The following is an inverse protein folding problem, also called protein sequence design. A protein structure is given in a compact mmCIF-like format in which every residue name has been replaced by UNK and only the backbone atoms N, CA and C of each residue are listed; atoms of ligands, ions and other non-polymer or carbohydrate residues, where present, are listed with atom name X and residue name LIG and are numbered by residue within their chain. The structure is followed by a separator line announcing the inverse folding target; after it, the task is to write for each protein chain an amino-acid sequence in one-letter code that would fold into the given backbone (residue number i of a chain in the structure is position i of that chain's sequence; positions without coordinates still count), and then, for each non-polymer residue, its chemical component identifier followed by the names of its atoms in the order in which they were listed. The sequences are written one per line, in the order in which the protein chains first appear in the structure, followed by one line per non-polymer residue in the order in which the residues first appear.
data_IF_936135977211
#
_entry.id   IF_936135977211
#
_cell.length_a   1.000
_cell.length_b   1.000
_cell.length_c   1.000
_cell.angle_alpha   90.00
_cell.angle_beta   90.00
_cell.angle_gamma   90.00
#
_symmetry.space_group_name_H-M   'P 1'
#
loop_
_entity.id
_entity.type
_entity.pdbx_description
1 polymer ?
#
# COMPACT_ATOMS: atom_id res chain seq x y z
N UNK A 1 10.65 7.42 -11.77
CA UNK A 1 9.22 6.99 -10.86
C UNK A 1 8.38 7.71 -11.54
N UNK A 2 6.90 6.81 -11.68
CA UNK A 2 5.63 7.03 -12.32
C UNK A 2 4.91 7.70 -11.09
N UNK A 3 4.69 8.85 -10.71
CA UNK A 3 3.51 9.46 -10.10
C UNK A 3 2.41 8.39 -10.45
N UNK A 4 1.68 7.59 -8.69
CA UNK A 4 0.44 6.88 -9.23
C UNK A 4 -0.41 7.15 -9.56
N UNK A 5 -0.65 8.22 -10.26
CA UNK A 5 -1.64 9.00 -10.87
C UNK A 5 -1.79 8.25 -12.21
N UNK A 6 -1.24 8.06 -12.93
CA UNK A 6 -0.89 7.40 -14.24
C UNK A 6 -1.81 6.29 -14.55
N UNK A 7 -1.54 5.90 -13.89
CA UNK A 7 -1.97 4.11 -13.53
C UNK A 7 -2.76 3.36 -12.37
N UNK A 8 -2.88 3.65 -11.31
CA UNK A 8 -3.54 4.18 -10.07
C UNK A 8 -4.94 3.74 -10.36
N UNK A 9 -5.55 4.66 -11.19
CA UNK A 9 -6.99 5.05 -11.55
C UNK A 9 -7.44 3.85 -12.24
N UNK A 10 -6.55 3.43 -13.43
CA UNK A 10 -7.26 2.27 -14.09
C UNK A 10 -6.91 1.03 -13.64
N UNK A 11 -6.32 0.83 -12.43
CA UNK A 11 -6.17 -0.49 -11.27
C UNK A 11 -7.31 -0.60 -10.70
N UNK A 12 -7.91 0.56 -10.07
CA UNK A 12 -8.97 0.85 -9.16
C UNK A 12 -10.17 0.60 -9.43
N UNK A 13 -10.17 1.31 -11.27
CA UNK A 13 -11.75 0.75 -12.30
C UNK A 13 -11.65 -0.62 -12.37
N UNK A 14 -10.72 -1.19 -12.90
CA UNK A 14 -10.83 -2.42 -12.51
C UNK A 14 -11.05 -3.56 -11.77
N UNK A 15 -10.14 -3.27 -10.52
CA UNK A 15 -10.89 -3.91 -9.35
C UNK A 15 -12.35 -3.69 -9.15
N UNK A 16 -12.87 -2.43 -8.70
CA UNK A 16 -13.81 -1.54 -8.45
C UNK A 16 -15.43 -2.40 -9.82
N UNK A 17 -14.96 -2.26 -11.06
CA UNK A 17 -15.98 -3.14 -11.72
C UNK A 17 -15.97 -4.43 -11.28
N UNK A 18 -15.53 -5.59 -10.67
CA UNK A 18 -15.86 -6.89 -10.37
C UNK A 18 -15.74 -7.82 -8.71
N UNK A 19 -15.87 -6.52 -8.00
CA UNK A 19 -15.36 -7.14 -6.77
C UNK A 19 -16.83 -5.82 -5.78
N UNK A 20 -17.37 -6.47 -4.61
CA UNK A 20 -18.54 -6.42 -3.82
C UNK A 20 -17.83 -5.18 -3.17
N UNK A 21 -16.13 -5.38 -2.87
CA UNK A 21 -15.86 -4.16 -1.83
C UNK A 21 -14.79 -3.46 -2.90
N UNK A 22 -15.05 -1.98 -2.59
CA UNK A 22 -14.59 -0.71 -3.33
C UNK A 22 -13.90 0.30 -2.69
N UNK A 23 -13.12 0.10 -3.96
CA UNK A 23 -11.71 0.61 -3.68
C UNK A 23 -12.13 2.56 -3.77
N UNK A 24 -12.07 3.40 -2.54
CA UNK A 24 -11.68 4.48 -2.43
C UNK A 24 -9.98 5.20 -2.86
N UNK A 25 -9.90 5.69 -3.81
CA UNK A 25 -8.79 5.79 -4.08
C UNK A 25 -8.61 7.65 -3.70
N UNK A 26 -7.20 7.42 -2.77
CA UNK A 26 -6.76 9.15 -2.80
C UNK A 26 -5.00 9.33 -3.51
N UNK A 27 -5.06 10.36 -3.98
CA UNK A 27 -3.95 10.49 -4.38
C UNK A 27 -2.75 11.17 -4.31
N UNK A 28 -1.80 11.12 -3.34
CA UNK A 28 -1.14 11.58 -2.42
C UNK A 28 0.27 12.60 -3.53
N UNK A 29 0.42 13.72 -3.55
CA UNK A 29 2.18 14.27 -3.92
C UNK A 29 2.88 13.40 -3.12
N UNK A 30 3.77 12.91 -4.05
CA UNK A 30 5.11 12.24 -3.26
C UNK A 30 5.66 12.54 -2.01
N UNK A 31 5.81 14.08 -1.97
CA UNK A 31 6.27 14.72 -0.96
C UNK A 31 5.74 14.91 0.32
N UNK A 32 4.31 14.36 0.21
CA UNK A 32 3.81 14.51 1.37
C UNK A 32 3.03 13.47 1.87
N UNK A 33 3.32 12.40 0.99
CA UNK A 33 2.87 11.10 1.27
C UNK A 33 3.02 10.41 2.90
N UNK A 34 4.44 10.47 3.38
CA UNK A 34 5.27 10.45 4.90
C UNK A 34 4.92 10.88 5.75
N UNK A 35 4.73 12.39 5.43
CA UNK A 35 4.22 13.19 6.66
C UNK A 35 2.78 12.63 6.87
N UNK A 36 2.29 13.16 6.03
CA UNK A 36 0.38 12.58 6.09
C UNK A 36 -0.09 11.12 6.80
N UNK A 37 1.40 10.15 6.20
CA UNK A 37 0.58 8.93 6.95
C UNK A 37 1.20 8.67 7.90
N UNK A 38 2.58 9.69 8.36
CA UNK A 38 2.84 9.33 10.25
C UNK A 38 1.89 9.75 11.33
N UNK A 39 1.27 10.65 10.25
CA UNK A 39 0.11 11.50 11.29
C UNK A 39 -0.76 11.12 10.96
N UNK A 40 -1.56 10.22 10.45
CA UNK A 40 -2.93 9.53 10.38
C UNK A 40 -2.61 8.42 11.08
N UNK A 41 -1.64 7.81 10.97
CA UNK A 41 -1.11 6.85 11.87
C UNK A 41 -1.16 6.65 13.43
N UNK A 42 -0.45 8.09 13.64
CA UNK A 42 -0.64 8.26 15.19
C UNK A 42 -2.21 8.73 15.88
N UNK A 43 -2.63 9.31 14.84
CA UNK A 43 -4.36 9.57 15.09
C UNK A 43 -5.44 8.72 14.70
N UNK A 44 -4.82 7.44 14.43
CA UNK A 44 -5.80 6.13 14.03
C UNK A 44 -6.63 6.12 13.28
N UNK A 45 -6.20 7.39 12.09
CA UNK A 45 -7.03 7.54 10.79
C UNK A 45 -6.01 7.07 9.73
N UNK A 46 -5.30 6.14 10.03
CA UNK A 46 -4.83 5.52 8.78
C UNK A 46 -5.57 4.84 7.77
N UNK A 47 -5.53 5.39 6.45
CA UNK A 47 -6.12 4.24 5.17
C UNK A 47 -5.88 2.97 5.59
N UNK A 48 -6.95 1.94 5.02
CA UNK A 48 -7.05 0.46 5.25
C UNK A 48 -5.17 0.13 4.21
N UNK A 49 -4.78 0.79 3.42
CA UNK A 49 -3.94 0.56 2.42
C UNK A 49 -2.82 1.21 2.11
N UNK A 50 -1.74 1.23 1.97
CA UNK A 50 -0.68 2.50 1.24
C UNK A 50 0.43 1.96 0.74
N UNK A 51 0.43 2.33 -0.84
CA UNK A 51 1.50 2.50 -1.78
C UNK A 51 2.77 3.51 -0.88
N UNK A 52 3.73 2.18 -0.33
CA UNK A 52 4.91 3.07 0.37
C UNK A 52 6.15 2.77 -0.76
N UNK A 53 7.10 3.38 -0.15
CA UNK A 53 8.31 3.60 -1.39
C UNK A 53 9.27 2.67 -0.20
N UNK A 54 9.98 1.69 -0.87
CA UNK A 54 10.41 0.61 -0.51
C UNK A 54 11.36 0.90 0.62
N UNK A 55 12.43 2.29 0.34
CA UNK A 55 12.40 2.82 1.59
C UNK A 55 12.33 2.96 3.01
N UNK A 56 10.98 3.30 3.08
CA UNK A 56 10.40 3.46 4.08
C UNK A 56 9.88 2.15 4.46
N UNK A 57 9.67 1.16 4.42
CA UNK A 57 8.90 -0.43 4.65
C UNK A 57 9.58 -0.80 5.98
N UNK A 58 10.89 -0.59 5.70
CA UNK A 58 11.19 -1.10 7.46
C UNK A 58 11.39 -0.39 8.64
N UNK A 59 11.03 1.13 8.39
CA UNK A 59 11.07 1.74 9.58
C UNK A 59 9.54 1.58 10.17
N UNK A 60 8.36 2.03 9.27
CA UNK A 60 7.34 1.73 9.71
C UNK A 60 6.53 0.50 10.12
N UNK A 61 7.55 -0.70 9.51
CA UNK A 61 6.98 -1.89 10.21
C UNK A 61 7.88 -2.40 11.50
N UNK A 62 8.73 -1.63 11.34
CA UNK A 62 9.72 -1.61 13.18
C UNK A 62 9.03 -1.20 14.04
N UNK A 63 8.17 0.12 13.90
CA UNK A 63 7.73 1.15 14.68
C UNK A 63 6.02 0.40 14.72
N UNK A 64 5.96 -0.74 13.89
CA UNK A 64 4.35 -1.40 14.34
C UNK A 64 3.37 -0.71 14.14
N UNK A 65 3.34 0.18 12.74
CA UNK A 65 2.37 0.86 12.07
C UNK A 65 1.88 0.10 10.75
N UNK A 66 2.15 -1.20 10.44
CA UNK A 66 2.29 -2.01 9.12
C UNK A 66 1.96 -3.44 9.55
N UNK A 67 0.59 -4.18 9.14
CA UNK A 67 0.03 -5.41 9.67
C UNK A 67 0.88 -6.22 8.86
N UNK A 68 1.48 -7.17 9.50
CA UNK A 68 2.14 -8.36 9.50
C UNK A 68 1.22 -9.57 7.96
N UNK A 69 1.55 -9.22 6.98
CA UNK A 69 1.02 -10.22 6.04
C UNK A 69 1.83 -11.44 5.68
N UNK A 70 2.54 -11.82 6.28
CA UNK A 70 3.75 -13.00 5.71
C UNK A 70 3.35 -14.23 5.87
N UNK A 71 2.05 -14.50 5.76
CA UNK A 71 1.64 -16.09 6.47
C UNK A 71 0.61 -15.75 5.23
N UNK A 72 -0.23 -14.86 4.85
CA UNK A 72 -1.01 -14.57 3.27
C UNK A 72 -0.34 -14.54 2.72
N UNK A 73 0.94 -13.98 2.54
CA UNK A 73 1.81 -13.89 1.14
C UNK A 73 2.25 -15.06 1.05
N UNK A 74 2.87 -15.61 1.84
CA UNK A 74 3.46 -17.26 1.71
C UNK A 74 2.48 -18.61 0.63
N UNK A 75 1.41 -18.11 1.96
CA UNK A 75 -0.17 -18.50 0.88
C UNK A 75 -0.34 -18.12 -0.50
N UNK A 76 0.15 -17.42 -1.03
CA UNK A 76 -0.14 -17.19 -2.52
C UNK A 76 0.18 -18.24 -3.98
N UNK A 77 -0.27 -18.79 -4.22
CA UNK A 77 0.28 -19.92 -5.27
C UNK A 77 1.09 -19.60 -6.20
N UNK A 78 1.78 -18.24 -6.69
CA UNK A 78 2.88 -17.48 -7.21
C UNK A 78 3.66 -16.74 -5.89
N UNK A 79 3.67 -16.90 -4.98
CA UNK A 79 4.55 -16.22 -4.02
C UNK A 79 5.92 -16.04 -4.58
N UNK A 80 6.71 -17.62 -5.19
CA UNK A 80 8.09 -17.12 -5.68
C UNK A 80 7.65 -16.42 -7.07
N UNK A 81 6.98 -15.94 -7.66
CA UNK A 81 7.33 -14.87 -8.77
C UNK A 81 7.13 -13.74 -8.13
N UNK A 82 7.17 -13.12 -7.13
CA UNK A 82 6.98 -11.52 -6.23
C UNK A 82 8.13 -11.38 -5.91
N UNK A 83 8.58 -9.96 -6.69
CA UNK A 83 10.03 -9.79 -6.43
C UNK A 83 10.25 -9.54 -5.21
N UNK A 84 11.55 -10.03 -4.65
CA UNK A 84 12.48 -10.59 -3.42
C UNK A 84 12.25 -9.19 -2.90
N UNK A 85 12.80 -8.34 -3.47
CA UNK A 85 12.91 -6.65 -2.54
C UNK A 85 11.68 -6.38 -2.08
N UNK A 86 10.06 -6.62 -2.42
CA UNK A 86 9.00 -6.40 -2.15
C UNK A 86 8.31 -7.55 -1.15
N UNK A 87 9.04 -8.50 -0.78
CA UNK A 87 8.46 -9.08 0.76
C UNK A 87 9.40 -9.72 1.43
#
# INVERSE_FOLDING_TARGET
RADGSNFMPRIVDAFNKGHQNQIKLDIIPNAEIIPKYGAAAAGGTAPDALSLDLIYTPSFAAAGQLEDITDWAKSLPYFASLSPAHV
#
